data_IF_812925805004
#
_entry.id   IF_812925805004
#
_cell.length_a   1.000
_cell.length_b   1.000
_cell.length_c   1.000
_cell.angle_alpha   90.00
_cell.angle_beta   90.00
_cell.angle_gamma   90.00
#
_symmetry.space_group_name_H-M   'P 1'
#
loop_
_entity.id
_entity.type
_entity.pdbx_description
1 polymer ?
#
# COMPACT_ATOMS: atom_id res chain seq x y z
N UNK A 1 9.14 -9.59 -11.32
CA UNK A 1 9.09 -8.64 -12.03
C UNK A 1 8.38 -7.19 -11.36
N UNK A 2 7.31 -7.83 -10.21
CA UNK A 2 6.89 -6.05 -9.54
C UNK A 2 7.91 -5.84 -8.62
N UNK A 3 8.30 -6.75 -7.85
CA UNK A 3 9.37 -5.85 -7.12
C UNK A 3 10.24 -5.80 -7.43
N UNK A 4 11.18 -5.57 -8.42
CA UNK A 4 12.31 -5.23 -8.89
C UNK A 4 11.90 -4.15 -9.70
N UNK A 5 10.67 -3.99 -9.93
CA UNK A 5 10.21 -2.96 -10.65
C UNK A 5 10.01 -1.71 -9.60
N UNK A 6 9.22 -1.85 -8.44
CA UNK A 6 9.06 -1.22 -6.98
C UNK A 6 10.61 -0.95 -6.46
N UNK A 7 11.63 -1.67 -6.37
CA UNK A 7 13.21 -1.31 -6.49
C UNK A 7 13.63 -0.06 -7.05
N UNK A 8 13.69 -0.21 -8.70
CA UNK A 8 13.82 0.51 -9.87
C UNK A 8 12.74 2.30 -9.10
N UNK A 9 11.88 2.20 -9.10
CA UNK A 9 10.84 3.69 -8.49
C UNK A 9 11.57 4.40 -7.80
N UNK A 10 11.76 3.63 -6.57
CA UNK A 10 12.18 4.69 -5.64
C UNK A 10 13.20 5.55 -6.12
N UNK A 11 14.39 5.20 -6.45
CA UNK A 11 15.37 5.36 -8.03
C UNK A 11 15.11 6.70 -8.75
N UNK A 12 14.35 6.72 -9.11
CA UNK A 12 13.47 7.72 -10.35
C UNK A 12 14.19 9.02 -9.66
N UNK A 13 14.93 10.02 -10.32
CA UNK A 13 15.53 11.12 -10.28
C UNK A 13 14.54 11.82 -11.05
N UNK A 14 13.13 12.75 -10.14
CA UNK A 14 12.39 13.39 -10.59
C UNK A 14 12.68 14.93 -10.84
N UNK A 15 13.98 15.44 -12.24
CA UNK A 15 14.32 16.05 -12.23
C UNK A 15 13.16 17.21 -13.43
N UNK A 16 12.38 16.72 -13.76
CA UNK A 16 11.36 16.96 -14.95
C UNK A 16 9.86 16.47 -14.61
N UNK A 17 8.71 17.18 -14.56
CA UNK A 17 7.89 17.16 -14.45
C UNK A 17 7.03 15.79 -14.97
N UNK A 18 7.57 15.88 -16.21
CA UNK A 18 7.05 14.23 -17.07
C UNK A 18 6.98 13.06 -16.37
N UNK A 19 8.61 13.15 -15.81
CA UNK A 19 9.33 11.71 -14.98
C UNK A 19 8.71 11.67 -13.89
N UNK A 20 8.40 13.08 -12.71
CA UNK A 20 7.22 12.47 -11.73
C UNK A 20 5.97 12.01 -12.09
N UNK A 21 5.65 12.58 -13.18
CA UNK A 21 4.29 11.64 -13.47
C UNK A 21 4.16 10.80 -13.96
N UNK A 22 4.98 10.13 -14.74
CA UNK A 22 5.46 8.93 -15.13
C UNK A 22 5.63 7.99 -14.14
N UNK A 23 6.63 8.66 -12.89
CA UNK A 23 6.58 7.74 -11.46
C UNK A 23 5.46 7.41 -10.65
N UNK A 24 4.58 8.51 -10.62
CA UNK A 24 3.78 8.35 -9.75
C UNK A 24 2.58 7.49 -10.73
N UNK A 25 2.60 7.36 -11.76
CA UNK A 25 1.78 6.75 -12.61
C UNK A 25 2.34 4.70 -12.73
N UNK A 26 3.42 4.71 -12.40
CA UNK A 26 3.85 3.67 -12.06
C UNK A 26 3.52 2.86 -11.17
N UNK A 27 4.07 3.74 -9.75
CA UNK A 27 4.12 3.53 -8.16
C UNK A 27 2.43 3.21 -8.42
N UNK A 28 1.35 3.64 -8.64
CA UNK A 28 0.39 3.46 -8.89
C UNK A 28 -0.05 2.03 -9.49
N UNK A 29 0.30 1.73 -10.55
CA UNK A 29 0.29 0.76 -11.43
C UNK A 29 0.77 -0.47 -10.67
N UNK A 30 1.68 -0.87 -9.62
CA UNK A 30 2.01 -1.06 -9.22
C UNK A 30 1.48 -2.14 -7.78
N UNK A 31 0.87 -0.79 -6.90
CA UNK A 31 -0.26 -0.49 -6.47
C UNK A 31 -1.18 -1.72 -7.14
N UNK A 32 -1.76 -1.36 -7.75
CA UNK A 32 -2.99 -1.90 -8.96
C UNK A 32 -2.91 -3.10 -9.04
N UNK A 33 -1.96 -3.61 -9.26
CA UNK A 33 -1.36 -5.07 -9.34
C UNK A 33 -1.36 -5.60 -8.79
N UNK A 34 -0.73 -5.53 -7.43
CA UNK A 34 -0.86 -6.03 -6.31
C UNK A 34 -2.45 -6.41 -5.36
N UNK A 35 -2.93 -5.45 -5.69
CA UNK A 35 -4.07 -5.20 -4.83
C UNK A 35 -4.95 -6.41 -5.91
N UNK A 36 -5.00 -6.21 -7.05
CA UNK A 36 -5.75 -7.26 -8.02
C UNK A 36 -5.32 -8.84 -7.67
N UNK A 37 -3.98 -9.22 -7.51
CA UNK A 37 -3.16 -10.23 -6.90
C UNK A 37 -4.40 -10.65 -5.58
N UNK A 38 -3.83 -10.20 -4.74
CA UNK A 38 -4.32 -10.33 -3.15
C UNK A 38 -5.88 -10.52 -3.42
N UNK A 39 -6.86 -9.60 -3.55
CA UNK A 39 -7.95 -9.89 -3.87
C UNK A 39 -8.32 -10.95 -4.71
N UNK A 40 -7.96 -11.38 -5.57
CA UNK A 40 -7.91 -13.05 -6.47
C UNK A 40 -7.23 -13.92 -5.87
N UNK A 41 -6.61 -13.93 -5.04
CA UNK A 41 -6.24 -15.20 -4.10
C UNK A 41 -6.69 -15.37 -2.91
N UNK A 42 -7.54 -14.01 -1.69
CA UNK A 42 -8.09 -14.28 -1.04
C UNK A 42 -8.24 -15.69 -0.14
N UNK A 43 -9.36 -15.85 -1.09
CA UNK A 43 -10.20 -17.52 -0.66
C UNK A 43 -9.56 -18.84 -1.15
N UNK A 44 -8.47 -18.68 -1.53
CA UNK A 44 -7.83 -20.34 -1.98
C UNK A 44 -6.59 -20.02 -1.85
N UNK A 45 -5.46 -18.76 -2.17
CA UNK A 45 -4.15 -19.40 -2.29
C UNK A 45 -3.38 -17.79 -1.44
N UNK A 46 -3.94 -17.11 -0.73
CA UNK A 46 -3.40 -16.07 -0.07
C UNK A 46 -2.60 -16.23 0.97
N UNK A 47 -1.76 -17.66 1.58
CA UNK A 47 -0.37 -18.11 1.67
C UNK A 47 0.59 -17.49 0.85
N UNK A 48 0.53 -18.07 -0.55
CA UNK A 48 1.24 -17.37 -1.32
C UNK A 48 1.60 -15.77 -1.42
N UNK A 49 1.12 -15.27 -0.76
CA UNK A 49 1.73 -13.43 -0.86
C UNK A 49 2.40 -13.54 0.65
N UNK A 50 2.34 -14.28 1.42
CA UNK A 50 3.35 -13.91 2.60
C UNK A 50 4.59 -13.76 2.47
N UNK A 51 5.59 -14.41 1.52
CA UNK A 51 6.68 -13.74 1.55
C UNK A 51 6.91 -12.85 0.71
N UNK A 52 5.95 -11.92 -0.10
CA UNK A 52 5.60 -10.62 -0.92
C UNK A 52 5.03 -9.44 0.29
N UNK A 53 4.56 -9.95 1.71
CA UNK A 53 4.15 -8.83 2.73
C UNK A 53 4.56 -7.81 2.93
N UNK A 54 6.16 -8.25 3.75
CA UNK A 54 7.24 -7.44 3.75
C UNK A 54 7.37 -6.41 2.90
N UNK A 55 7.78 -6.86 2.15
CA UNK A 55 8.60 -5.98 0.60
C UNK A 55 7.31 -4.85 0.25
N UNK A 56 6.43 -5.33 0.09
CA UNK A 56 4.85 -4.68 -0.47
C UNK A 56 4.62 -3.60 0.73
N UNK A 57 4.61 -3.81 1.99
CA UNK A 57 4.74 -3.08 3.10
C UNK A 57 5.55 -1.82 3.17
N UNK A 58 6.93 -2.30 3.19
CA UNK A 58 8.17 -1.34 2.78
C UNK A 58 8.40 -0.31 1.50
N UNK A 59 7.65 -1.23 0.64
CA UNK A 59 7.19 -0.34 -0.93
C UNK A 59 6.21 0.71 -0.49
N UNK A 60 5.34 0.21 -0.13
CA UNK A 60 4.17 1.54 0.78
C UNK A 60 5.13 2.48 1.81
N UNK A 61 6.01 2.28 2.50
CA UNK A 61 6.16 3.22 3.46
C UNK A 61 7.16 3.95 2.31
N UNK A 62 8.28 2.99 1.22
CA UNK A 62 9.17 4.30 0.71
C UNK A 62 8.36 5.44 0.10
N UNK A 63 7.26 4.96 -0.57
CA UNK A 63 6.20 5.85 -1.25
C UNK A 63 5.76 7.02 -0.52
N UNK A 64 5.60 6.65 0.64
CA UNK A 64 4.85 7.69 1.84
C UNK A 64 5.73 8.45 2.04
N UNK A 65 6.98 8.30 2.17
CA UNK A 65 8.34 8.85 2.49
C UNK A 65 8.53 10.09 1.62
N UNK A 66 8.06 9.61 0.26
CA UNK A 66 8.04 10.35 -1.15
C UNK A 66 7.54 11.95 -0.99
N UNK A 67 8.25 12.92 -0.88
CA UNK A 67 7.01 14.27 -1.16
C UNK A 67 6.45 14.31 -2.37
N UNK A 68 6.59 13.68 -3.29
CA UNK A 68 6.11 14.19 -4.12
C UNK A 68 5.17 13.13 -4.73
N UNK A 69 4.93 12.47 -4.12
CA UNK A 69 3.40 11.25 -4.34
C UNK A 69 1.72 12.12 -4.82
N UNK A 70 1.67 11.85 -5.86
CA UNK A 70 0.38 12.34 -5.71
C UNK A 70 -1.24 11.47 -4.72
N UNK A 71 -2.09 12.02 -5.10
CA UNK A 71 -3.83 11.21 -4.29
C UNK A 71 -3.71 10.10 -4.69
N UNK A 72 -3.63 9.99 -6.01
CA UNK A 72 -4.20 8.32 -6.47
C UNK A 72 -3.22 7.45 -6.02
N UNK A 73 -1.69 8.01 -6.17
CA UNK A 73 -1.00 6.90 -5.99
C UNK A 73 -1.04 6.68 -3.80
N UNK A 74 -1.23 7.90 -2.92
CA UNK A 74 -1.57 7.36 -2.38
C UNK A 74 -3.21 6.80 -1.49
N UNK A 75 -4.01 6.84 -2.26
CA UNK A 75 -5.46 6.08 -2.26
C UNK A 75 -4.83 4.70 -2.59
N UNK A 76 -4.13 4.24 -3.65
CA UNK A 76 -3.56 3.30 -4.17
C UNK A 76 -2.93 2.23 -2.98
N UNK A 77 -2.18 3.30 -2.45
CA UNK A 77 -0.69 2.58 -1.41
C UNK A 77 -2.13 2.56 -0.42
N UNK A 78 -2.72 2.79 0.03
CA UNK A 78 -4.06 2.72 1.22
C UNK A 78 -4.84 1.93 0.85
N UNK A 79 -5.35 1.15 -0.17
CA UNK A 79 -5.98 0.14 -0.87
C UNK A 79 -5.35 -0.85 -0.58
N UNK A 80 -4.09 -1.14 -1.19
CA UNK A 80 -3.79 -2.23 -1.11
C UNK A 80 -2.69 -2.14 0.20
N UNK A 81 -2.94 -2.08 1.31
CA UNK A 81 -2.74 -2.12 2.93
C UNK A 81 -3.63 -2.90 3.23
N UNK A 82 -4.91 -2.49 2.92
CA UNK A 82 -6.15 -2.87 3.33
C UNK A 82 -6.19 -4.54 2.88
N UNK A 83 -6.21 -4.18 1.68
CA UNK A 83 -6.27 -5.83 1.01
C UNK A 83 -5.29 -6.70 1.31
N UNK A 84 -3.83 -6.29 1.78
CA UNK A 84 -2.93 -7.31 2.61
C UNK A 84 -3.66 -7.98 3.79
N UNK A 85 -4.33 -7.07 4.71
CA UNK A 85 -4.60 -7.12 5.96
C UNK A 85 -5.87 -8.32 5.41
N UNK A 86 -6.35 -8.10 4.67
CA UNK A 86 -7.79 -9.03 4.28
C UNK A 86 -7.44 -10.25 3.78
N UNK A 87 -6.81 -10.01 2.66
CA UNK A 87 -5.88 -11.59 2.25
C UNK A 87 -5.47 -12.37 3.24
N UNK A 88 -4.31 -12.04 3.97
CA UNK A 88 -3.42 -12.71 4.96
C UNK A 88 -3.83 -12.37 6.44
N UNK A 89 -5.40 -12.01 6.77
CA UNK A 89 -5.33 -11.74 8.05
C UNK A 89 -4.45 -11.81 9.10
N UNK A 90 -4.57 -13.04 10.27
CA UNK A 90 -3.56 -13.11 11.39
C UNK A 90 -2.24 -13.35 11.03
N UNK A 91 -2.08 -14.23 9.94
CA UNK A 91 -0.31 -14.59 9.78
C UNK A 91 0.56 -13.79 9.55
N UNK A 92 -0.37 -11.80 9.11
CA UNK A 92 0.46 -10.78 9.62
C UNK A 92 0.90 -9.89 10.22
N UNK A 93 0.21 -10.47 11.30
CA UNK A 93 -0.31 -9.34 12.53
C UNK A 93 1.16 -8.73 13.24
N UNK A 94 2.29 -10.07 13.05
CA UNK A 94 3.72 -9.42 13.50
C UNK A 94 4.02 -8.02 12.82
N UNK A 95 4.21 -8.41 11.26
CA UNK A 95 4.86 -7.06 10.65
C UNK A 95 3.29 -5.65 10.59
N UNK A 96 2.30 -6.17 11.28
CA UNK A 96 1.83 -4.31 11.29
C UNK A 96 2.18 -4.27 12.83
N UNK A 97 2.60 -5.13 13.55
CA UNK A 97 2.78 -4.25 15.27
C UNK A 97 4.43 -3.72 14.52
N UNK A 98 4.99 -4.70 13.91
CA UNK A 98 6.87 -4.21 13.93
C UNK A 98 6.45 -2.35 12.73
N UNK A 99 5.64 -2.69 12.08
CA UNK A 99 5.89 -0.95 11.23
C UNK A 99 4.75 -0.10 11.66
N UNK A 100 5.41 0.76 12.05
CA UNK A 100 4.05 1.87 12.43
C UNK A 100 3.36 2.63 11.46
N UNK A 101 4.50 3.26 10.53
CA UNK A 101 4.06 4.49 9.67
C UNK A 101 2.59 4.17 9.24
N UNK A 102 1.83 3.13 8.97
CA UNK A 102 1.03 3.26 8.63
C UNK A 102 -0.55 4.09 9.40
N UNK A 103 -0.25 4.32 10.94
CA UNK A 103 -1.01 5.05 11.69
C UNK A 103 -0.79 6.77 11.64
N UNK A 104 0.47 6.71 11.05
CA UNK A 104 0.87 8.53 10.79
C UNK A 104 -0.06 8.50 9.13
N UNK A 105 -0.01 7.79 7.98
CA UNK A 105 -0.57 7.45 7.04
C UNK A 105 -2.12 7.44 6.92
N UNK A 106 -2.43 6.98 7.61
CA UNK A 106 -4.26 6.63 7.85
C UNK A 106 -4.94 7.75 8.16
N UNK A 107 -3.90 8.48 9.22
CA UNK A 107 -4.04 9.69 9.91
C UNK A 107 -3.92 10.70 9.13
N UNK A 108 -3.07 11.23 8.23
CA UNK A 108 -3.35 11.81 7.24
C UNK A 108 -4.34 11.87 6.37
N UNK A 109 -4.34 10.66 5.83
CA UNK A 109 -5.80 10.18 4.99
C UNK A 109 -7.08 10.79 5.28
N UNK A 110 -7.34 10.43 6.48
CA UNK A 110 -8.76 10.42 6.96
C UNK A 110 -8.93 12.18 7.40
N UNK A 111 -7.75 12.92 7.53
CA UNK A 111 -7.89 14.39 7.38
C UNK A 111 -7.79 15.13 5.89
N UNK A 112 -8.08 14.21 5.10
CA UNK A 112 -8.18 14.73 3.62
C UNK A 112 -9.66 15.32 3.29
N UNK A 113 -9.49 16.42 2.45
CA UNK A 113 -11.04 16.91 1.79
C UNK A 113 -11.34 15.39 0.84
N UNK A 114 -10.97 14.54 0.34
CA UNK A 114 -11.16 13.81 -0.26
C UNK A 114 -11.77 12.67 -0.15
N UNK A 115 -13.39 12.45 0.08
CA UNK A 115 -14.23 11.61 0.69
C UNK A 115 -13.65 10.37 0.30
N UNK A 116 -13.28 10.37 -0.92
CA UNK A 116 -13.34 8.70 -1.33
C UNK A 116 -12.00 8.28 -0.90
N UNK A 117 -10.94 9.32 -0.64
CA UNK A 117 -9.49 8.62 0.03
C UNK A 117 -9.97 8.34 1.88
N UNK A 118 -10.77 9.23 2.23
CA UNK A 118 -11.33 8.80 3.81
C UNK A 118 -12.08 7.19 3.67
N UNK A 119 -12.77 7.20 2.96
CA UNK A 119 -13.38 6.30 2.58
C UNK A 119 -12.59 4.92 2.76
N UNK A 120 -11.41 4.71 2.09
CA UNK A 120 -10.88 3.76 1.34
C UNK A 120 -9.46 3.85 2.86
N UNK A 121 -9.20 4.61 3.32
CA UNK A 121 -8.67 4.77 4.43
C UNK A 121 -9.25 4.30 5.76
N UNK A 122 -10.79 4.78 6.08
CA UNK A 122 -11.43 4.23 7.34
C UNK A 122 -11.60 2.50 7.60
N UNK A 123 -11.92 1.95 5.84
CA UNK A 123 -11.94 0.49 5.19
C UNK A 123 -10.47 0.04 5.96
N UNK A 124 -9.60 0.52 5.20
CA UNK A 124 -7.98 -0.12 5.64
C UNK A 124 -7.73 -0.57 7.15
N UNK A 125 -8.40 0.59 7.94
CA UNK A 125 -8.10 0.91 9.11
C UNK A 125 -8.70 -0.41 10.07
N UNK A 126 -10.13 -0.77 9.48
CA UNK A 126 -10.81 -1.27 9.90
C UNK A 126 -9.93 -2.99 9.36
N UNK A 127 -9.83 -3.49 8.46
CA UNK A 127 -9.19 -4.73 8.15
C UNK A 127 -7.78 -4.93 8.83
N UNK A 128 -6.74 -3.60 9.05
CA UNK A 128 -5.87 -3.57 9.93
C UNK A 128 -6.14 -3.71 11.20
N UNK A 129 -7.22 -3.59 11.86
CA UNK A 129 -7.68 -3.60 13.36
C UNK A 129 -8.21 -5.13 13.54
N UNK A 130 -8.52 -5.47 12.62
CA UNK A 130 -9.22 -7.20 12.87
C UNK A 130 -8.07 -7.64 12.68
N UNK A 131 -7.36 -7.69 11.82
CA UNK A 131 -5.52 -8.54 12.43
C UNK A 131 -5.03 -8.45 13.33
N UNK A 132 -5.34 -7.18 14.31
CA UNK A 132 -4.63 -6.58 15.43
C UNK A 132 -5.32 -7.28 16.74
N UNK A 133 -6.54 -7.72 16.56
CA UNK A 133 -7.39 -8.09 17.23
C UNK A 133 -7.60 -9.94 17.57
N UNK A 134 -7.45 -10.25 16.32
CA UNK A 134 -7.46 -12.27 16.15
C UNK A 134 -6.08 -12.36 16.78
#
# INVERSE_FOLDING_TARGET
>A
MLKTAAEHCVSLDASDEDMLEYGNQLRRGIFEAYSGILQGFKSSKADLMLPHATHLLQFVESVFRYKNRDGAVTKAAVAVMGDLADALGPNIKNLFRDCTFYIDLLGECLQSDDDQLKETATWTQGMIGRVMVS
#
